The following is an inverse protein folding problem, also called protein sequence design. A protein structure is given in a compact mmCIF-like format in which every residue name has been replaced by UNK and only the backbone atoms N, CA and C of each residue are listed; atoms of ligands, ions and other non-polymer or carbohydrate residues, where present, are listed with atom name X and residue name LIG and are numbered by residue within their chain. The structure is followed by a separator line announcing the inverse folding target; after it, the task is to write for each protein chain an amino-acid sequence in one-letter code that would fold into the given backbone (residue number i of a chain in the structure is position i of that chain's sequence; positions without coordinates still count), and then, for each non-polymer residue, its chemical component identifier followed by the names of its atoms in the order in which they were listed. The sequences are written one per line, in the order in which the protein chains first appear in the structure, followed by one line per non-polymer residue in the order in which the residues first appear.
data_IF_236152793774
#
_entry.id   IF_236152793774
#
_cell.length_a   1.000
_cell.length_b   1.000
_cell.length_c   1.000
_cell.angle_alpha   90.00
_cell.angle_beta   90.00
_cell.angle_gamma   90.00
#
_symmetry.space_group_name_H-M   'P 1'
#
loop_
_entity.id
_entity.type
_entity.pdbx_description
1 polymer ?
#
# COMPACT_ATOMS: atom_id res chain seq x y z
N UNK A 1 10.02 -11.21 -3.79
CA UNK A 1 10.81 -10.26 -2.52
C UNK A 1 11.86 -11.43 -2.37
N UNK A 2 13.11 -10.79 -2.11
CA UNK A 2 14.41 -11.85 -1.64
C UNK A 2 14.25 -12.42 -0.22
N UNK A 3 14.38 -13.73 -0.15
CA UNK A 3 13.97 -14.77 1.03
C UNK A 3 12.32 -15.41 1.03
N UNK A 4 12.11 -15.37 -0.80
CA UNK A 4 10.41 -16.09 -0.54
C UNK A 4 9.91 -15.81 0.42
N UNK A 5 9.67 -14.61 0.66
CA UNK A 5 8.40 -13.78 1.41
C UNK A 5 6.71 -14.04 1.03
N UNK A 6 6.52 -15.10 1.53
CA UNK A 6 4.76 -15.07 1.39
C UNK A 6 3.89 -13.82 1.24
N UNK A 7 2.69 -13.82 0.83
CA UNK A 7 1.73 -13.16 1.72
C UNK A 7 1.53 -12.96 2.93
N UNK A 8 1.58 -13.93 3.77
CA UNK A 8 1.06 -13.99 5.00
C UNK A 8 2.04 -13.76 6.16
N UNK A 9 3.96 -13.69 5.14
CA UNK A 9 4.88 -13.26 5.92
C UNK A 9 5.20 -12.15 5.92
N UNK A 10 5.01 -11.46 4.70
CA UNK A 10 5.07 -10.29 4.45
C UNK A 10 3.77 -9.14 5.58
N UNK A 11 2.77 -9.93 5.73
CA UNK A 11 1.36 -8.67 6.42
C UNK A 11 1.94 -9.19 7.79
N UNK A 12 2.38 -9.86 8.51
CA UNK A 12 2.66 -10.78 10.05
C UNK A 12 4.22 -10.02 9.78
N UNK A 13 5.29 -9.16 9.39
CA UNK A 13 6.27 -9.06 9.66
C UNK A 13 5.95 -7.57 10.27
N UNK A 14 4.91 -6.77 9.85
CA UNK A 14 4.61 -5.04 9.86
C UNK A 14 4.40 -5.45 11.57
N UNK A 15 3.61 -6.72 12.05
CA UNK A 15 3.02 -6.97 13.23
C UNK A 15 3.90 -7.11 14.37
N UNK A 16 5.51 -7.90 14.05
CA UNK A 16 6.39 -8.46 14.95
C UNK A 16 7.30 -7.03 14.79
N UNK A 17 7.05 -6.23 13.78
CA UNK A 17 7.80 -4.85 14.28
C UNK A 17 7.13 -3.78 15.68
N UNK A 18 5.90 -4.46 15.60
CA UNK A 18 4.72 -3.14 15.92
C UNK A 18 4.43 -1.85 15.21
N UNK A 19 4.69 -2.38 14.09
CA UNK A 19 4.53 -1.24 12.42
C UNK A 19 3.02 -1.98 11.89
N UNK A 20 1.93 -2.87 12.63
CA UNK A 20 0.91 -2.63 12.08
C UNK A 20 -0.22 -1.80 12.10
N UNK A 21 -0.02 -0.56 12.96
CA UNK A 21 -1.09 0.39 12.76
C UNK A 21 -0.41 1.46 11.61
N UNK A 22 0.43 1.12 10.85
CA UNK A 22 1.03 1.96 9.95
C UNK A 22 -0.06 1.78 8.49
N UNK A 23 -0.12 0.07 8.33
CA UNK A 23 -1.10 0.27 7.46
C UNK A 23 -2.65 -0.87 7.90
N UNK A 24 -3.59 -0.89 7.01
CA UNK A 24 -4.36 -1.78 7.06
C UNK A 24 -4.16 -3.23 6.78
N UNK A 25 -4.99 -4.03 7.39
CA UNK A 25 -4.63 -5.19 6.63
C UNK A 25 -4.76 -5.58 5.21
N UNK A 26 -5.96 -5.25 4.99
CA UNK A 26 -5.75 -4.82 3.30
C UNK A 26 -4.88 -3.96 2.20
N UNK A 27 -4.47 -2.72 3.37
CA UNK A 27 -3.32 -2.22 2.46
C UNK A 27 -2.04 -2.82 2.52
N UNK A 28 -1.78 -3.62 3.60
CA UNK A 28 -0.49 -4.64 3.62
C UNK A 28 -0.58 -5.94 2.87
N UNK A 29 -1.45 -6.09 2.42
CA UNK A 29 -2.03 -7.10 0.84
C UNK A 29 -1.94 -6.66 -0.13
N UNK A 30 -2.42 -5.22 -0.19
CA UNK A 30 -2.03 -4.44 -1.78
C UNK A 30 -0.72 -4.34 -1.27
N UNK A 31 0.16 -3.75 -0.72
CA UNK A 31 1.78 -3.72 -0.77
C UNK A 31 2.89 -5.16 -0.90
N UNK A 32 2.04 -5.57 -0.31
CA UNK A 32 2.48 -7.22 -1.21
C UNK A 32 2.47 -7.07 -2.57
N UNK A 33 1.30 -7.26 -3.18
CA UNK A 33 0.73 -7.71 -4.95
C UNK A 33 1.71 -6.46 -5.23
N UNK A 34 1.61 -5.40 -5.04
CA UNK A 34 2.11 -4.17 -5.67
C UNK A 34 4.01 -4.86 -5.72
N UNK A 35 4.68 -4.71 -4.65
CA UNK A 35 6.07 -5.17 -4.85
C UNK A 35 6.18 -6.46 -5.72
N UNK A 36 5.14 -7.59 -5.89
CA UNK A 36 5.74 -8.46 -6.46
C UNK A 36 5.21 -8.33 -8.05
N UNK A 37 4.49 -7.09 -8.31
CA UNK A 37 4.44 -6.86 -9.50
C UNK A 37 5.44 -6.57 -9.75
N UNK A 38 6.32 -5.28 -8.88
CA UNK A 38 7.17 -4.64 -9.42
C UNK A 38 8.37 -5.35 -9.67
N UNK A 39 8.59 -6.76 -9.03
CA UNK A 39 9.51 -7.68 -9.10
C UNK A 39 9.71 -7.77 -10.53
N UNK A 40 8.48 -8.63 -11.05
CA UNK A 40 7.84 -9.14 -12.24
C UNK A 40 8.64 -7.76 -13.42
N UNK A 41 7.71 -6.85 -13.23
CA UNK A 41 8.19 -6.21 -14.20
C UNK A 41 9.54 -5.38 -14.35
N UNK A 42 11.00 -5.75 -13.04
CA UNK A 42 12.01 -4.67 -13.63
C UNK A 42 12.85 -6.05 -13.53
N UNK A 43 12.16 -7.44 -13.35
CA UNK A 43 12.98 -8.51 -13.44
C UNK A 43 13.93 -9.06 -12.66
N UNK A 44 13.83 -8.69 -11.24
CA UNK A 44 14.99 -8.73 -10.22
C UNK A 44 14.33 -8.80 -9.24
N UNK A 45 14.33 -9.50 -8.07
CA UNK A 45 14.09 -9.50 -6.46
C UNK A 45 14.57 -8.15 -5.98
N UNK A 46 13.66 -7.95 -5.31
CA UNK A 46 13.37 -6.67 -4.26
C UNK A 46 13.62 -7.35 -2.81
N UNK A 47 14.58 -6.61 -2.12
CA UNK A 47 14.42 -7.00 -0.36
C UNK A 47 13.34 -6.58 0.34
N UNK A 48 13.32 -6.96 0.71
CA UNK A 48 11.75 -6.97 2.08
C UNK A 48 12.12 -5.92 3.36
N UNK A 49 11.97 -4.87 3.29
CA UNK A 49 12.40 -3.42 4.50
C UNK A 49 11.03 -2.87 4.91
N UNK A 50 10.64 -3.69 5.67
CA UNK A 50 9.18 -2.98 6.48
C UNK A 50 9.63 -1.97 7.16
N UNK A 51 10.32 -1.56 7.24
CA UNK A 51 10.62 -0.20 7.85
C UNK A 51 10.83 1.39 7.31
N UNK A 52 11.48 0.50 6.09
CA UNK A 52 11.49 1.54 5.16
C UNK A 52 10.05 1.62 4.20
N UNK A 53 9.34 0.88 3.89
CA UNK A 53 8.00 1.24 3.38
C UNK A 53 7.24 1.82 4.52
N UNK A 54 7.45 1.81 5.67
CA UNK A 54 6.65 2.06 6.69
C UNK A 54 6.84 4.09 6.32
N UNK A 55 8.21 4.25 6.14
CA UNK A 55 8.88 5.37 6.10
C UNK A 55 8.77 6.07 4.69
N UNK A 56 8.61 5.37 3.92
CA UNK A 56 8.08 5.63 1.76
C UNK A 56 7.02 5.88 1.84
N UNK A 57 6.04 5.16 2.31
CA UNK A 57 4.35 4.62 2.18
C UNK A 57 3.40 5.51 3.24
N UNK A 58 2.26 6.09 2.41
CA UNK A 58 1.03 6.39 3.87
C UNK A 58 -0.08 5.82 3.18
N UNK A 59 -0.97 5.12 3.95
CA UNK A 59 -2.20 4.98 3.61
C UNK A 59 -3.14 5.85 4.01
N UNK A 60 -3.93 6.16 2.98
CA UNK A 60 -4.98 7.47 2.85
C UNK A 60 -6.59 6.33 2.79
N UNK A 61 -7.69 7.10 3.71
CA UNK A 61 -8.69 6.25 3.87
C UNK A 61 -9.46 6.94 2.32
N UNK A 62 -9.35 8.46 2.18
CA UNK A 62 -10.00 8.92 0.60
C UNK A 62 -8.87 10.05 0.75
N UNK A 63 -9.13 11.03 -0.79
CA UNK A 63 -8.67 11.33 -1.41
C UNK A 63 -8.37 12.97 -0.88
N UNK A 64 -10.12 13.38 0.23
CA UNK A 64 -10.02 14.45 0.87
C UNK A 64 -9.28 14.11 1.93
N UNK A 65 -8.65 13.39 2.80
CA UNK A 65 -7.87 12.99 3.77
C UNK A 65 -6.24 13.22 3.10
N UNK A 66 -5.66 12.76 2.17
CA UNK A 66 -4.75 13.23 1.22
C UNK A 66 -4.53 14.88 1.24
N UNK A 67 -5.36 14.94 0.18
CA UNK A 67 -5.72 16.79 0.00
C UNK A 67 -5.54 17.71 1.48
N UNK A 68 -5.65 17.03 2.71
CA UNK A 68 -5.90 17.80 3.83
C UNK A 68 -4.19 17.80 4.16
N UNK A 69 -3.93 16.22 4.23
CA UNK A 69 -2.49 16.55 4.96
C UNK A 69 -1.11 17.14 4.26
N UNK A 70 -1.51 17.19 2.56
CA UNK A 70 -0.43 17.90 1.96
C UNK A 70 -1.22 19.38 1.35
N UNK A 71 -2.13 19.85 1.96
CA UNK A 71 -2.48 20.79 1.55
C UNK A 71 -3.03 21.34 0.03
N UNK A 72 -3.51 20.75 -0.38
CA UNK A 72 -3.75 20.29 -1.88
C UNK A 72 -5.51 20.28 -2.04
N UNK A 73 -5.50 20.20 -3.57
CA UNK A 73 -6.66 20.11 -3.81
C UNK A 73 -7.20 19.00 -5.27
N UNK A 74 -6.46 17.86 -5.04
CA UNK A 74 -6.43 16.81 -6.46
C UNK A 74 -7.86 16.51 -6.24
N UNK A 75 -8.62 16.50 -7.72
CA UNK A 75 -9.95 16.04 -7.95
C UNK A 75 -9.83 14.21 -7.65
N UNK A 76 -9.41 13.82 -8.12
CA UNK A 76 -8.98 12.14 -8.48
C UNK A 76 -7.79 11.57 -8.16
N UNK A 77 -7.43 10.41 -8.37
CA UNK A 77 -6.41 9.78 -7.93
C UNK A 77 -5.71 9.62 -9.38
N UNK A 78 -6.24 10.28 -10.54
CA UNK A 78 -5.39 9.98 -11.78
C UNK A 78 -3.94 11.58 -11.31
N UNK A 79 -4.58 12.48 -10.60
CA UNK A 79 -4.00 13.67 -10.89
C UNK A 79 -2.96 13.19 -9.71
N UNK A 80 -2.85 12.17 -8.69
CA UNK A 80 -2.09 12.36 -7.74
C UNK A 80 -0.97 11.35 -8.23
N UNK A 81 -1.10 10.32 -9.42
CA UNK A 81 -0.49 9.54 -9.92
C UNK A 81 0.61 10.41 -10.49
N UNK A 82 0.27 11.01 -11.30
CA UNK A 82 1.09 12.13 -12.13
C UNK A 82 2.65 12.98 -11.09
N UNK A 83 2.72 12.54 -9.91
CA UNK A 83 3.51 13.28 -8.97
C UNK A 83 4.00 11.79 -8.07
N UNK A 84 2.94 10.87 -8.03
CA UNK A 84 4.28 9.99 -7.11
C UNK A 84 3.27 8.65 -7.82
N UNK A 85 3.83 7.00 -6.93
CA UNK A 85 3.66 6.00 -7.58
C UNK A 85 1.72 6.03 -6.74
N UNK A 86 1.03 5.52 -7.14
CA UNK A 86 -0.60 5.66 -6.35
C UNK A 86 -0.98 3.92 -6.26
N UNK A 87 -1.28 3.12 -5.36
CA UNK A 87 -1.25 1.63 -4.62
C UNK A 87 -2.88 1.44 -4.74
N UNK A 88 -4.09 1.43 -5.28
CA UNK A 88 -5.43 0.48 -4.56
C UNK A 88 -5.14 -0.13 -3.56
N UNK A 89 -6.16 0.01 -2.49
CA UNK A 89 -6.39 -0.88 -1.65
C UNK A 89 -7.52 -1.14 -2.18
N UNK A 90 -8.03 -2.63 -1.91
CA UNK A 90 -9.43 -3.13 -1.95
C UNK A 90 -9.61 -4.16 -0.77
N UNK A 91 -11.13 -3.71 -0.18
CA UNK A 91 -11.52 -4.75 0.86
C UNK A 91 -12.36 -6.03 0.48
N UNK A 92 -12.60 -6.94 0.81
CA UNK A 92 -13.39 -7.89 0.98
C UNK A 92 -14.61 -7.50 1.24
N UNK A 93 -15.65 -7.47 1.33
CA UNK A 93 -17.38 -7.43 1.85
C UNK A 93 -17.52 -8.80 2.16
N UNK A 94 -17.37 -9.04 3.52
CA UNK A 94 -17.58 -10.63 3.71
C UNK A 94 -19.38 -10.53 3.32
N UNK A 95 -20.16 -9.68 3.81
CA UNK A 95 -21.65 -10.05 3.33
C UNK A 95 -21.96 -10.06 1.81
N UNK A 96 -21.24 -9.90 1.06
CA UNK A 96 -21.68 -9.72 -0.53
C UNK A 96 -20.21 -10.44 -1.41
N UNK A 97 -19.70 -11.18 -0.80
CA UNK A 97 -17.96 -11.63 -1.22
C UNK A 97 -17.16 -10.98 -2.13
N UNK A 98 -17.95 -9.62 -2.27
CA UNK A 98 -17.16 -8.79 -3.35
C UNK A 98 -16.07 -8.04 -2.83
N UNK A 99 -15.55 -7.53 -3.85
CA UNK A 99 -14.04 -6.48 -3.56
C UNK A 99 -14.65 -5.20 -3.75
N UNK A 100 -14.41 -4.34 -2.69
CA UNK A 100 -14.89 -2.32 -2.81
C UNK A 100 -13.29 -2.05 -2.40
N UNK A 101 -13.50 -0.85 -2.83
CA UNK A 101 -12.58 0.05 -2.87
C UNK A 101 -12.12 0.73 -1.40
N UNK A 102 -11.25 0.63 -0.90
CA UNK A 102 -10.49 0.56 0.74
C UNK A 102 -9.98 1.85 0.80
N UNK A 103 -9.83 2.73 -0.02
CA UNK A 103 -8.81 4.00 0.01
C UNK A 103 -7.16 3.11 -1.10
N UNK A 104 -6.24 4.15 -0.47
CA UNK A 104 -4.89 4.06 -1.40
C UNK A 104 -3.78 4.20 -0.56
N UNK A 105 -2.52 3.44 -1.12
CA UNK A 105 -1.54 4.20 -0.51
C UNK A 105 -0.46 5.11 -1.53
N UNK A 106 0.12 6.06 -0.79
CA UNK A 106 0.95 6.84 -1.96
C UNK A 106 2.32 6.68 -1.22
N UNK A 107 3.38 6.58 -2.37
CA UNK A 107 4.54 7.14 -1.61
C UNK A 107 4.80 8.23 -1.09
N UNK A 108 5.31 8.63 -0.27
CA UNK A 108 5.18 10.03 0.26
C UNK A 108 6.28 11.07 -0.83
N UNK A 109 6.05 12.09 -1.30
CA UNK A 109 6.68 13.15 -2.00
C UNK A 109 7.14 14.26 -1.58
#
# INVERSE_FOLDING_TARGET
MIDTVTQTEFVDRFVKIDRENNFSYWGRIALFEYFEQLEEDIGEPIEFDPIAICCEYTEYESLDELNEVYGKNFEDLDEVSDYTSVIPVRKLNSKTWEYEDGGFIVRDW
#
